data_IF_588157064484
#
_entry.id   IF_588157064484
#
_cell.length_a   1.000
_cell.length_b   1.000
_cell.length_c   1.000
_cell.angle_alpha   90.00
_cell.angle_beta   90.00
_cell.angle_gamma   90.00
#
_symmetry.space_group_name_H-M   'P 1'
#
loop_
_entity.id
_entity.type
_entity.pdbx_description
1 polymer ?
#
# COMPACT_ATOMS: atom_id res chain seq x y z
N UNK A 1 11.93 -3.98 6.12
CA UNK A 1 11.25 -2.88 5.59
C UNK A 1 9.72 -2.46 6.29
N UNK A 2 9.14 -1.62 6.35
CA UNK A 2 7.52 -1.78 6.89
C UNK A 2 6.74 -0.48 5.81
N UNK A 3 6.06 -0.91 5.44
CA UNK A 3 5.31 -0.28 4.13
C UNK A 3 3.66 -0.22 4.59
N UNK A 4 3.44 0.92 4.89
CA UNK A 4 1.46 1.04 5.28
C UNK A 4 1.07 2.25 4.43
N UNK A 5 -0.08 0.98 3.72
CA UNK A 5 -1.09 1.55 3.19
C UNK A 5 -1.88 2.97 3.91
N UNK A 6 -1.96 3.82 4.38
CA UNK A 6 -2.95 4.40 5.57
C UNK A 6 -3.71 5.77 4.27
N UNK A 7 -5.50 6.19 4.77
CA UNK A 7 -5.95 7.03 4.63
C UNK A 7 -7.21 6.99 5.35
N UNK A 8 -7.65 8.51 5.96
CA UNK A 8 -8.89 8.37 6.46
C UNK A 8 -10.21 8.32 6.28
N UNK A 9 -9.80 8.13 4.77
CA UNK A 9 -11.28 8.36 3.73
C UNK A 9 -11.02 6.71 3.46
N UNK A 10 -12.93 5.93 3.76
CA UNK A 10 -13.07 4.61 3.36
C UNK A 10 -13.29 4.76 1.58
N UNK A 11 -12.99 3.43 0.54
CA UNK A 11 -13.46 3.68 -0.77
C UNK A 11 -11.90 4.54 -1.37
N UNK A 12 -10.86 4.87 -0.99
CA UNK A 12 -10.16 5.44 -1.66
C UNK A 12 -8.77 4.21 -2.28
N UNK A 13 -9.12 2.87 -2.25
CA UNK A 13 -8.98 1.85 -3.06
C UNK A 13 -7.17 1.10 -2.13
N UNK A 14 -7.38 1.28 -0.98
CA UNK A 14 -6.17 1.22 -0.29
C UNK A 14 -6.01 -0.59 -0.11
N UNK A 15 -6.79 -1.13 0.14
CA UNK A 15 -6.66 -2.52 -0.10
C UNK A 15 -6.36 -2.93 -1.49
N UNK A 16 -6.98 -2.39 -2.14
CA UNK A 16 -6.90 -2.77 -3.55
C UNK A 16 -5.52 -2.44 -4.35
N UNK A 17 -4.80 -1.58 -3.67
CA UNK A 17 -3.77 -1.05 -4.00
C UNK A 17 -2.83 -1.94 -3.15
N UNK A 18 -2.85 -1.92 -1.64
CA UNK A 18 -2.10 -2.88 -0.68
C UNK A 18 -1.72 -4.33 -1.35
N UNK A 19 -3.24 -4.87 -2.01
CA UNK A 19 -2.79 -6.51 -2.81
C UNK A 19 -2.25 -6.32 -3.91
N UNK A 20 -3.04 -5.33 -4.73
CA UNK A 20 -1.68 -5.08 -5.99
C UNK A 20 -0.61 -5.11 -5.72
N UNK A 21 0.30 -4.23 -4.74
CA UNK A 21 1.51 -3.68 -4.57
C UNK A 21 2.11 -5.64 -3.90
N UNK A 22 1.55 -6.08 -2.96
CA UNK A 22 2.15 -7.16 -2.79
C UNK A 22 2.43 -8.27 -3.58
N UNK A 23 1.47 -8.50 -4.42
CA UNK A 23 1.69 -9.50 -5.41
C UNK A 23 2.50 -8.46 -6.78
N UNK A 24 3.03 -7.43 -6.84
CA UNK A 24 3.39 -6.59 -7.38
C UNK A 24 5.16 -7.51 -7.18
N UNK A 25 5.10 -6.92 -5.79
CA UNK A 25 6.38 -7.28 -5.06
C UNK A 25 7.14 -8.84 -5.04
N UNK A 26 5.95 -9.72 -4.63
CA UNK A 26 6.50 -10.78 -4.72
C UNK A 26 6.78 -11.61 -6.33
N UNK A 27 5.94 -10.97 -7.27
CA UNK A 27 6.11 -11.43 -8.43
C UNK A 27 7.82 -10.49 -9.13
N UNK A 28 7.96 -9.58 -9.10
CA UNK A 28 8.51 -9.27 -9.47
C UNK A 28 10.32 -8.82 -8.93
N UNK A 29 10.39 -9.24 -7.34
CA UNK A 29 11.70 -9.06 -6.32
C UNK A 29 12.00 -10.62 -5.89
N UNK A 30 12.93 -11.28 -5.47
CA UNK A 30 13.42 -11.68 -4.29
C UNK A 30 12.51 -11.57 -3.07
N UNK A 31 12.04 -10.31 -2.45
CA UNK A 31 12.05 -10.09 -1.13
C UNK A 31 10.73 -10.70 -0.39
N UNK A 32 10.96 -11.38 0.19
CA UNK A 32 9.62 -12.11 0.86
C UNK A 32 8.78 -11.27 1.50
N UNK A 33 7.32 -11.50 0.88
CA UNK A 33 6.12 -10.26 1.71
C UNK A 33 5.31 -11.07 2.53
N UNK A 34 5.32 -9.99 3.63
CA UNK A 34 4.20 -10.43 4.49
C UNK A 34 2.75 -9.17 4.77
N UNK A 35 1.74 -9.77 4.30
CA UNK A 35 0.49 -8.77 4.53
C UNK A 35 -0.30 -8.69 5.78
N UNK A 36 -0.21 -8.03 6.21
CA UNK A 36 -1.20 -7.42 7.61
C UNK A 36 -2.72 -7.01 7.33
N UNK A 37 -3.66 -7.40 7.79
CA UNK A 37 -4.63 -6.85 7.55
C UNK A 37 -5.44 -6.08 9.10
N UNK A 38 -5.33 -4.89 9.30
CA UNK A 38 -5.46 -3.89 10.14
C UNK A 38 -6.49 -2.83 9.88
N UNK A 39 -7.63 -3.82 9.29
CA UNK A 39 -9.04 -3.22 8.74
C UNK A 39 -10.23 -3.73 9.55
N UNK A 40 -10.83 -3.42 10.26
CA UNK A 40 -11.83 -4.53 10.63
C UNK A 40 -12.59 -5.31 9.80
N UNK A 41 -12.88 -4.83 8.69
CA UNK A 41 -12.99 -5.40 8.02
C UNK A 41 -12.81 -6.33 7.40
N UNK A 42 -11.55 -6.58 7.23
CA UNK A 42 -10.97 -7.62 7.42
C UNK A 42 -11.07 -8.43 5.61
N UNK A 43 -10.74 -7.08 4.56
CA UNK A 43 -11.04 -7.39 3.12
C UNK A 43 -9.69 -8.24 2.77
N UNK A 44 -8.42 -7.83 2.91
CA UNK A 44 -7.39 -8.19 2.78
C UNK A 44 -7.61 -9.82 2.89
N UNK A 45 -7.90 -10.22 4.07
CA UNK A 45 -7.36 -11.04 4.85
C UNK A 45 -8.25 -12.26 4.59
N UNK A 46 -9.52 -11.93 4.35
CA UNK A 46 -10.52 -12.40 3.83
C UNK A 46 -10.56 -12.78 2.24
N UNK A 47 -10.03 -12.04 1.19
CA UNK A 47 -10.12 -12.23 0.01
C UNK A 47 -8.41 -13.27 -0.13
N UNK A 48 -7.37 -13.11 0.54
CA UNK A 48 -6.57 -13.89 0.70
C UNK A 48 -7.06 -15.33 1.30
N UNK A 49 -8.15 -15.66 2.42
CA UNK A 49 -8.60 -16.99 2.73
C UNK A 49 -9.05 -17.18 1.78
N UNK A 50 -10.17 -16.26 0.84
CA UNK A 50 -10.99 -17.14 -0.64
C UNK A 50 -9.84 -18.15 -1.19
N UNK A 51 -9.09 -17.18 -1.75
CA UNK A 51 -7.99 -17.64 -2.83
C UNK A 51 -7.37 -18.82 -2.42
N UNK A 52 -6.64 -18.75 -0.79
CA UNK A 52 -6.17 -19.81 -0.64
C UNK A 52 -7.36 -21.40 -0.62
N UNK A 53 -8.28 -21.34 -0.11
CA UNK A 53 -9.36 -22.39 -0.06
C UNK A 53 -9.84 -22.59 -1.92
N UNK A 54 -9.38 -21.58 -2.69
CA UNK A 54 -9.83 -22.14 -4.03
C UNK A 54 -8.66 -22.86 -4.25
N UNK A 55 -7.32 -23.01 -3.95
CA UNK A 55 -6.15 -23.48 -4.60
C UNK A 55 -5.82 -23.39 -5.69
N UNK A 56 -6.32 -22.21 -6.60
CA UNK A 56 -6.16 -22.63 -7.82
C UNK A 56 -4.61 -21.85 -8.61
N UNK A 57 -3.92 -20.80 -7.44
CA UNK A 57 -3.16 -21.02 -7.54
C UNK A 57 -1.70 -21.20 -6.27
N UNK A 58 -0.27 -21.17 -6.81
CA UNK A 58 0.56 -20.96 -5.44
C UNK A 58 0.29 -19.76 -4.48
N UNK A 59 0.72 -19.89 -3.32
CA UNK A 59 0.76 -18.96 -2.02
C UNK A 59 1.88 -17.96 -2.63
N UNK A 60 1.71 -16.61 -2.79
CA UNK A 60 2.66 -15.80 -2.93
C UNK A 60 3.30 -15.06 -1.74
N UNK A 61 2.43 -14.85 -0.73
CA UNK A 61 2.78 -14.45 0.82
C UNK A 61 1.82 -14.79 1.70
N UNK A 62 2.14 -14.78 2.98
CA UNK A 62 0.87 -14.95 4.00
C UNK A 62 0.55 -13.84 4.47
N UNK A 63 -1.03 -13.42 4.86
CA UNK A 63 -1.60 -12.73 5.25
C UNK A 63 -2.12 -12.65 6.69
N UNK A 64 -1.88 -12.23 8.00
CA UNK A 64 -1.97 -11.94 9.47
C UNK A 64 -3.44 -10.87 9.53
N UNK A 65 -3.93 -11.14 10.45
CA UNK A 65 -5.02 -9.50 11.03
C UNK A 65 -4.71 -8.96 12.24
N UNK A 66 -4.59 -8.10 12.22
CA UNK A 66 -4.78 -7.70 13.84
C UNK A 66 -5.89 -7.84 14.37
N UNK A 67 -4.83 -8.14 15.60
CA UNK A 67 -6.25 -9.12 16.90
C UNK A 67 -5.64 -8.11 18.09
N UNK A 68 -6.21 -6.62 18.77
CA UNK A 68 -5.95 -6.10 19.81
C UNK A 68 -5.16 -6.69 20.34
N UNK A 69 -5.35 -8.20 21.43
CA UNK A 69 -5.61 -8.72 22.66
C UNK A 69 -4.12 -9.94 21.97
N UNK A 70 -3.72 -10.04 20.82
CA UNK A 70 -2.65 -11.22 20.67
C UNK A 70 -1.50 -10.17 19.92
N UNK A 71 -1.91 -9.07 19.13
CA UNK A 71 -0.61 -8.44 18.20
C UNK A 71 -0.40 -7.31 19.09
N UNK A 72 0.92 -7.27 20.23
CA UNK A 72 1.49 -6.20 20.24
C UNK A 72 2.89 -5.90 19.51
N UNK A 73 2.85 -6.02 18.33
CA UNK A 73 3.79 -6.31 17.42
C UNK A 73 4.85 -5.01 17.40
N UNK A 74 4.08 -3.50 17.51
CA UNK A 74 4.45 -2.56 17.74
C UNK A 74 4.93 -1.82 19.50
N UNK A 75 5.17 -2.91 20.12
CA UNK A 75 5.30 -2.37 21.75
C UNK A 75 6.33 -3.13 21.95
N UNK A 76 7.12 -3.91 20.90
CA UNK A 76 8.44 -4.74 21.04
C UNK A 76 9.00 -3.87 20.36
N UNK A 77 10.14 -3.58 20.61
CA UNK A 77 11.42 -2.48 19.65
C UNK A 77 12.14 -3.66 19.39
N UNK A 78 12.43 -4.37 20.11
CA UNK A 78 13.70 -5.59 19.24
C UNK A 78 12.93 -6.18 18.13
N UNK A 79 11.19 -6.51 17.89
CA UNK A 79 10.42 -6.89 16.99
C UNK A 79 10.41 -6.13 15.59
N UNK A 80 10.20 -4.96 16.06
CA UNK A 80 10.45 -3.57 15.33
C UNK A 80 11.46 -3.40 14.45
N UNK A 81 12.83 -3.15 15.36
CA UNK A 81 14.21 -3.27 14.66
C UNK A 81 14.60 -4.73 13.87
N UNK A 82 13.71 -5.82 14.02
CA UNK A 82 13.96 -6.78 13.57
C UNK A 82 13.48 -6.60 11.98
N UNK A 83 11.89 -6.46 11.99
CA UNK A 83 11.28 -5.97 10.55
C UNK A 83 11.94 -5.20 9.84
N UNK A 84 12.59 -3.78 10.48
CA UNK A 84 13.60 -2.85 9.87
C UNK A 84 14.38 -3.60 9.19
N UNK A 85 15.36 -4.27 9.53
CA UNK A 85 16.80 -4.83 9.23
C UNK A 85 16.39 -5.90 8.57
N UNK A 86 15.21 -6.48 8.59
CA UNK A 86 15.28 -7.97 7.73
C UNK A 86 14.89 -7.48 6.15
N UNK A 87 15.56 -8.12 5.17
CA UNK A 87 15.06 -8.10 3.79
C UNK A 87 13.29 -8.14 3.63
N UNK A 88 13.00 -8.61 4.11
CA UNK A 88 11.91 -8.94 4.52
C UNK A 88 10.49 -7.28 4.20
N UNK A 89 9.55 -7.65 3.27
CA UNK A 89 8.25 -6.41 3.23
C UNK A 89 7.43 -7.04 4.11
N UNK A 90 6.96 -5.95 4.69
CA UNK A 90 6.05 -5.83 5.91
C UNK A 90 5.40 -4.88 5.17
N UNK A 91 3.79 -5.65 4.98
CA UNK A 91 3.02 -4.66 3.96
C UNK A 91 1.85 -4.41 4.85
N UNK A 92 1.56 -3.46 5.54
CA UNK A 92 0.47 -2.91 6.19
C UNK A 92 -1.06 -2.49 5.51
N UNK A 93 -1.75 -2.73 5.48
CA UNK A 93 -2.91 -2.37 5.07
C UNK A 93 -3.97 -2.07 6.15
N UNK A 94 -4.24 -0.42 6.60
CA UNK A 94 -5.21 -0.18 7.47
C UNK A 94 -6.03 0.58 7.40
N UNK A 95 -7.15 0.44 8.26
CA UNK A 95 -8.50 0.86 8.34
C UNK A 95 -8.49 2.59 8.09
N UNK A 96 -9.85 2.57 7.25
CA UNK A 96 -9.75 4.28 6.93
C UNK A 96 -10.16 5.02 8.27
N UNK A 97 -9.36 5.15 8.86
CA UNK A 97 -9.55 5.78 10.76
C UNK A 97 -8.41 6.77 11.23
N UNK A 98 -8.70 7.64 12.00
CA UNK A 98 -7.39 8.56 12.60
C UNK A 98 -7.39 8.07 14.36
N UNK A 99 -7.98 6.32 14.11
CA UNK A 99 -7.86 6.23 16.29
C UNK A 99 -6.38 5.87 16.27
N UNK A 100 -5.67 6.70 17.52
CA UNK A 100 -5.01 6.20 18.23
C UNK A 100 -4.11 4.81 18.10
N UNK A 101 -5.01 3.65 18.18
CA UNK A 101 -4.17 2.39 18.25
C UNK A 101 -3.47 2.59 17.25
N UNK A 102 -3.60 3.22 16.38
CA UNK A 102 -2.57 2.63 14.75
C UNK A 102 -1.29 3.84 14.97
N UNK A 103 -0.95 4.27 15.92
CA UNK A 103 -0.14 5.81 15.77
C UNK A 103 0.95 4.93 15.79
N UNK A 104 1.07 4.06 16.99
CA UNK A 104 2.81 3.20 16.50
C UNK A 104 2.74 2.68 15.37
N UNK A 105 2.04 1.93 14.34
CA UNK A 105 2.40 1.32 13.37
C UNK A 105 2.81 2.65 11.97
N UNK A 106 2.43 4.07 12.02
CA UNK A 106 2.04 4.87 11.36
C UNK A 106 3.83 5.69 12.08
N UNK A 107 3.69 5.27 13.03
CA UNK A 107 5.70 6.29 13.50
C UNK A 107 6.73 5.23 13.38
N UNK A 108 6.52 4.06 13.00
CA UNK A 108 7.71 3.02 12.76
C UNK A 108 7.47 2.54 11.77
N UNK A 109 6.42 3.15 10.60
CA UNK A 109 6.96 2.33 9.32
C UNK A 109 7.98 3.16 8.65
N UNK A 110 8.56 3.05 7.86
CA UNK A 110 9.36 3.23 6.77
C UNK A 110 8.86 4.20 5.82
N UNK A 111 7.54 3.31 5.12
CA UNK A 111 6.89 4.27 3.92
C UNK A 111 5.30 4.28 4.49
N UNK A 112 4.99 5.56 4.44
CA UNK A 112 3.46 5.26 4.15
C UNK A 112 2.95 5.94 3.00
N UNK A 113 2.13 4.77 1.77
CA UNK A 113 1.53 5.22 0.98
C UNK A 113 0.14 5.26 1.14
N UNK A 114 -0.32 6.98 0.43
CA UNK A 114 -1.83 7.14 0.91
C UNK A 114 -2.22 7.33 -0.83
N UNK A 115 -2.87 6.57 -0.76
CA UNK A 115 -3.93 6.72 -1.78
C UNK A 115 -5.06 7.96 -1.63
N UNK A 116 -5.11 8.35 -2.93
CA UNK A 116 -6.47 10.01 -2.97
C UNK A 116 -6.80 10.06 -4.07
N UNK A 117 -8.37 10.79 -4.21
CA UNK A 117 -8.72 10.82 -5.01
C UNK A 117 -8.64 12.60 -5.07
N UNK A 118 -9.04 13.01 -6.61
CA UNK A 118 -9.10 14.45 -6.63
C UNK A 118 -10.77 14.78 -6.68
N UNK A 119 -11.83 14.02 -4.97
CA UNK A 119 -12.85 14.69 -5.07
C UNK A 119 -12.49 15.47 -3.80
N UNK A 120 -13.41 16.59 -3.17
CA UNK A 120 -13.60 17.23 -2.29
C UNK A 120 -13.35 16.75 -1.30
N UNK A 121 -13.97 15.20 -0.66
CA UNK A 121 -14.20 14.88 0.21
C UNK A 121 -12.41 13.91 0.43
N UNK A 122 -12.20 13.78 -0.01
CA UNK A 122 -10.99 12.66 -0.70
C UNK A 122 -10.07 13.92 -0.62
N UNK A 123 -9.81 15.28 -0.95
CA UNK A 123 -8.97 16.06 -0.96
C UNK A 123 -8.51 16.49 0.98
N UNK A 124 -10.02 17.06 1.26
CA UNK A 124 -10.15 17.57 3.00
C UNK A 124 -9.03 16.22 3.36
N UNK A 125 -10.13 14.80 3.36
CA UNK A 125 -9.67 13.53 4.30
C UNK A 125 -8.34 13.25 4.49
N UNK A 126 -7.61 13.52 3.11
CA UNK A 126 -6.21 13.78 3.13
C UNK A 126 -5.38 14.45 3.57
N UNK A 127 -5.72 15.48 3.23
CA UNK A 127 -5.05 16.70 4.64
C UNK A 127 -5.35 16.56 6.08
N UNK A 128 -6.26 15.84 5.89
CA UNK A 128 -6.51 15.89 7.68
C UNK A 128 -5.81 14.29 8.02
N UNK A 129 -5.65 13.48 6.96
CA UNK A 129 -4.89 12.26 7.41
C UNK A 129 -3.67 13.07 7.53
N UNK A 130 -2.47 13.86 7.03
CA UNK A 130 -1.48 14.32 6.63
C UNK A 130 -1.02 14.97 7.95
N UNK A 131 -2.30 15.92 8.48
CA UNK A 131 -2.54 16.56 9.99
C UNK A 131 -1.83 15.80 11.12
N UNK A 132 -2.80 14.27 10.82
CA UNK A 132 -2.73 13.31 12.14
C UNK A 132 -1.14 12.64 11.76
N UNK A 133 -0.75 12.79 10.74
CA UNK A 133 0.79 12.09 10.74
C UNK A 133 1.74 13.34 11.75
N UNK A 134 1.36 14.85 11.49
CA UNK A 134 2.43 15.56 12.33
C UNK A 134 2.44 15.98 13.51
N UNK A 135 0.97 15.25 13.83
CA UNK A 135 0.69 15.50 15.32
C UNK A 135 1.26 14.08 16.32
N UNK A 136 1.48 13.10 15.43
CA UNK A 136 1.83 11.74 16.12
C UNK A 136 3.25 11.96 15.79
N UNK A 137 3.93 12.88 15.22
CA UNK A 137 5.48 13.33 14.76
C UNK A 137 5.72 12.04 14.22
N UNK A 138 5.49 11.31 13.27
CA UNK A 138 5.77 10.02 12.22
C UNK A 138 6.48 11.06 11.55
N UNK A 139 7.37 10.27 11.15
CA UNK A 139 9.25 10.25 10.28
C UNK A 139 9.10 9.53 9.31
N UNK A 140 7.91 8.65 8.75
CA UNK A 140 7.66 7.75 7.73
C UNK A 140 7.94 8.54 6.50
N UNK A 141 8.58 8.18 5.51
CA UNK A 141 8.26 8.51 4.50
C UNK A 141 6.68 8.57 3.72
N UNK A 142 6.34 9.49 3.55
CA UNK A 142 4.95 9.86 2.89
C UNK A 142 5.01 9.62 1.04
N UNK A 143 4.27 8.88 0.64
CA UNK A 143 4.14 8.62 -0.85
C UNK A 143 2.68 8.73 -1.24
N UNK A 144 2.19 9.58 -1.93
CA UNK A 144 1.23 10.64 -2.20
C UNK A 144 0.72 9.92 -3.67
N UNK A 145 -0.28 8.79 -3.66
CA UNK A 145 -0.56 7.82 -5.18
C UNK A 145 -2.26 8.62 -5.36
N UNK A 146 -2.12 8.86 -6.60
CA UNK A 146 -3.42 9.33 -7.62
C UNK A 146 -4.40 8.04 -7.83
N UNK A 147 -4.96 7.61 -6.75
CA UNK A 147 -6.14 6.36 -6.91
C UNK A 147 -6.99 6.49 -8.15
N UNK A 148 -7.89 5.65 -8.84
CA UNK A 148 -8.89 5.62 -10.10
C UNK A 148 -8.76 6.88 -10.63
N UNK A 149 -7.72 7.54 -11.34
CA UNK A 149 -7.52 8.49 -11.51
C UNK A 149 -8.32 8.54 -13.09
N UNK A 150 -9.51 9.11 -13.70
CA UNK A 150 -10.01 9.59 -14.58
C UNK A 150 -9.55 10.49 -15.59
N UNK A 151 -9.00 10.28 -16.88
CA UNK A 151 -8.52 11.20 -17.72
C UNK A 151 -9.13 12.05 -18.70
N UNK A 152 -10.51 11.38 -18.77
CA UNK A 152 -11.90 11.55 -19.34
C UNK A 152 -12.22 13.35 -18.35
N UNK A 153 -11.97 12.91 -17.18
CA UNK A 153 -12.62 14.40 -16.44
C UNK A 153 -11.91 15.31 -15.76
N UNK A 154 -12.03 16.22 -15.96
CA UNK A 154 -11.50 17.55 -15.65
C UNK A 154 -11.26 17.99 -13.81
N UNK A 155 -10.25 17.64 -13.61
CA UNK A 155 -10.06 18.13 -12.06
C UNK A 155 -9.68 19.44 -11.46
N UNK A 156 -10.55 20.42 -11.11
CA UNK A 156 -10.86 22.16 -11.10
C UNK A 156 -9.43 22.04 -10.04
N UNK A 157 -9.47 21.37 -8.93
CA UNK A 157 -8.38 21.69 -8.22
C UNK A 157 -7.08 20.26 -7.79
N UNK A 158 -6.96 20.20 -9.20
CA UNK A 158 -5.40 18.91 -9.44
C UNK A 158 -4.26 20.16 -9.15
N UNK A 159 -4.39 20.62 -9.81
CA UNK A 159 -2.63 21.55 -9.53
C UNK A 159 -2.70 22.16 -8.26
N UNK A 160 -3.46 22.76 -7.85
CA UNK A 160 -3.30 23.37 -5.94
C UNK A 160 -3.39 22.04 -5.28
N UNK A 161 -4.05 20.75 -5.44
CA UNK A 161 -3.68 19.97 -4.41
C UNK A 161 -2.20 19.15 -4.74
N UNK A 162 -1.61 19.00 -6.34
CA UNK A 162 -0.19 18.42 -6.47
C UNK A 162 0.48 19.15 -5.51
N UNK A 163 0.91 20.28 -5.77
CA UNK A 163 1.51 21.14 -5.41
C UNK A 163 1.61 21.12 -3.52
N UNK A 164 0.23 21.57 -3.30
CA UNK A 164 0.32 21.07 -1.51
C UNK A 164 0.59 19.61 -0.93
N UNK A 165 0.14 18.55 -1.36
CA UNK A 165 0.71 17.31 -1.38
C UNK A 165 2.13 16.97 -1.34
N UNK A 166 2.70 17.81 -2.68
CA UNK A 166 4.18 17.63 -2.79
C UNK A 166 5.18 18.46 -1.59
N UNK A 167 4.41 19.47 -0.68
CA UNK A 167 5.33 19.92 0.13
C UNK A 167 5.31 18.92 1.44
N UNK A 168 4.75 17.84 1.62
CA UNK A 168 4.61 17.14 2.88
C UNK A 168 5.16 15.43 2.39
N UNK A 169 5.65 15.34 1.23
CA UNK A 169 5.51 13.91 0.75
C UNK A 169 5.96 13.85 -0.95
N UNK A 170 6.11 12.16 -1.14
CA UNK A 170 6.37 12.76 -2.76
C UNK A 170 5.06 12.28 -3.54
N UNK A 171 4.56 12.88 -4.23
CA UNK A 171 3.69 12.68 -5.22
C UNK A 171 3.97 12.30 -6.19
N UNK A 172 3.73 10.88 -6.56
CA UNK A 172 3.89 10.14 -7.81
C UNK A 172 3.49 10.16 -9.04
N UNK A 173 4.61 10.06 -10.09
CA UNK A 173 4.13 10.72 -11.12
C UNK A 173 2.87 10.21 -11.96
N UNK A 174 3.08 8.75 -11.84
CA UNK A 174 2.63 7.98 -12.30
C UNK A 174 1.11 8.01 -11.59
N UNK A 175 -0.07 8.00 -12.56
CA UNK A 175 -1.66 7.58 -11.16
C UNK A 175 -1.92 6.14 -11.49
N UNK A 176 -2.55 5.24 -10.65
CA UNK A 176 -3.63 4.18 -10.94
C UNK A 176 -4.50 4.67 -11.28
N UNK A 177 -4.78 4.62 -12.58
CA UNK A 177 -6.25 4.72 -13.30
C UNK A 177 -7.19 4.22 -12.94
N UNK A 178 -8.65 4.80 -12.81
CA UNK A 178 -9.86 3.99 -12.73
C UNK A 178 -9.87 2.47 -13.43
N UNK A 179 -9.82 1.70 -13.60
CA UNK A 179 -10.03 -0.12 -13.78
C UNK A 179 -10.93 -1.39 -13.66
N UNK A 180 -12.02 -1.32 -13.85
CA UNK A 180 -12.76 -2.55 -13.56
C UNK A 180 -11.89 -3.76 -13.25
N UNK A 181 -10.81 -4.05 -13.89
CA UNK A 181 -10.04 -5.00 -14.10
C UNK A 181 -8.77 -5.10 -12.25
N UNK A 182 -8.74 -4.07 -11.99
CA UNK A 182 -8.81 -3.87 -10.68
C UNK A 182 -9.53 -4.40 -9.13
N UNK A 183 -10.67 -4.64 -9.48
CA UNK A 183 -11.71 -4.70 -8.47
C UNK A 183 -11.96 -6.82 -8.68
N UNK A 184 -11.17 -7.50 -9.52
CA UNK A 184 -10.84 -8.47 -9.77
C UNK A 184 -9.59 -9.54 -9.41
N UNK A 185 -8.88 -8.68 -8.83
CA UNK A 185 -7.60 -9.05 -8.09
C UNK A 185 -7.53 -10.19 -6.83
N UNK A 186 -6.70 -11.05 -6.72
CA UNK A 186 -6.36 -12.26 -6.30
C UNK A 186 -5.55 -12.10 -5.55
N UNK A 187 -5.03 -12.71 -4.31
CA UNK A 187 -3.67 -12.67 -3.80
C UNK A 187 -2.52 -13.40 -4.43
N UNK A 188 -2.73 -13.90 -5.57
CA UNK A 188 -2.24 -15.12 -5.96
C UNK A 188 -1.11 -14.75 -7.17
N UNK A 189 -1.91 -13.85 -8.00
CA UNK A 189 -1.29 -13.35 -9.28
C UNK A 189 -1.36 -12.25 -9.50
N UNK A 190 -0.62 -11.39 -10.71
CA UNK A 190 -1.32 -10.19 -11.37
C UNK A 190 -1.53 -10.96 -13.01
N UNK A 191 -2.83 -11.10 -13.40
CA UNK A 191 -2.90 -10.86 -14.75
C UNK A 191 -1.79 -9.40 -15.48
N UNK A 192 -1.67 -10.08 -17.29
CA UNK A 192 -1.20 -9.00 -17.74
C UNK A 192 -1.64 -7.66 -17.78
N UNK A 193 -3.25 -7.50 -17.83
CA UNK A 193 -3.69 -6.31 -18.11
C UNK A 193 -3.95 -5.93 -16.02
N UNK A 194 -3.65 -6.39 -15.09
CA UNK A 194 -3.79 -5.92 -13.67
C UNK A 194 -2.31 -5.31 -14.05
N UNK A 195 -0.88 -5.93 -14.18
CA UNK A 195 0.03 -5.54 -14.40
C UNK A 195 0.07 -4.29 -14.68
N UNK A 196 -0.29 -4.47 -16.30
CA UNK A 196 -0.50 -3.04 -17.01
C UNK A 196 -0.89 -2.31 -16.18
N UNK A 197 -1.89 -2.10 -15.31
CA UNK A 197 -2.96 -0.68 -14.39
C UNK A 197 -1.64 -0.31 -13.65
N UNK A 198 -1.35 -0.72 -13.24
CA UNK A 198 -0.10 -0.56 -12.34
C UNK A 198 1.31 -0.26 -11.69
N UNK A 199 1.94 -1.05 -13.21
CA UNK A 199 3.42 -1.18 -13.54
C UNK A 199 4.02 0.29 -13.51
N UNK A 200 3.46 1.07 -13.92
CA UNK A 200 3.69 2.56 -14.21
C UNK A 200 3.72 3.32 -12.54
N UNK A 201 2.93 3.72 -11.86
CA UNK A 201 3.29 3.89 -10.16
C UNK A 201 4.30 3.33 -9.41
N UNK A 202 3.90 1.66 -9.66
CA UNK A 202 4.64 0.22 -8.70
C UNK A 202 6.03 0.36 -9.19
N UNK A 203 6.41 0.94 -10.41
CA UNK A 203 8.03 0.59 -10.59
C UNK A 203 8.60 1.76 -9.69
N UNK A 204 7.74 2.95 -10.12
CA UNK A 204 8.27 4.10 -9.27
C UNK A 204 8.52 4.23 -7.99
N UNK A 205 7.62 3.68 -7.49
CA UNK A 205 6.97 3.22 -5.88
C UNK A 205 8.50 2.50 -5.65
N UNK A 206 8.72 1.41 -6.29
CA UNK A 206 10.01 0.39 -6.30
C UNK A 206 11.40 1.02 -6.57
N UNK A 207 11.24 2.08 -7.25
CA UNK A 207 12.71 3.35 -7.55
C UNK A 207 12.85 3.68 -6.32
N UNK A 208 11.43 4.43 -5.55
CA UNK A 208 12.01 5.41 -4.38
C UNK A 208 12.56 4.88 -3.09
N UNK A 209 12.01 3.25 -2.80
CA UNK A 209 12.13 2.40 -1.98
C UNK A 209 13.60 1.80 -1.81
N UNK A 210 13.74 1.82 -3.45
CA UNK A 210 15.16 0.82 -3.81
C UNK A 210 16.24 2.01 -3.17
N UNK A 211 16.09 3.01 -3.07
CA UNK A 211 17.51 4.07 -2.33
C UNK A 211 17.69 4.16 -1.29
N UNK A 212 16.38 2.93 -0.39
CA UNK A 212 17.03 3.00 1.33
C UNK A 212 17.25 1.29 1.29
N UNK A 213 16.24 0.57 0.70
CA UNK A 213 16.30 -0.84 0.49
C UNK A 213 16.99 -1.28 -0.62
N UNK A 214 17.61 -2.45 -0.30
CA UNK A 214 17.96 -3.49 -0.66
C UNK A 214 16.88 -4.42 -2.15
N UNK A 215 16.08 -3.69 -3.17
CA UNK A 215 15.38 -4.55 -4.38
C UNK A 215 16.22 -5.89 -5.09
N UNK A 216 15.84 -6.82 -4.64
CA UNK A 216 16.53 -7.32 -5.39
C UNK A 216 15.59 -8.00 -6.82
N UNK A 217 15.90 -7.80 -7.81
CA UNK A 217 14.65 -8.06 -8.85
C UNK A 217 14.99 -9.29 -9.23
N UNK A 218 14.35 -10.10 -9.60
CA UNK A 218 13.64 -11.39 -10.46
C UNK A 218 14.38 -11.59 -11.58
N UNK A 219 15.44 -12.13 -12.64
CA UNK A 219 15.46 -12.17 -13.65
C UNK A 219 14.44 -11.69 -14.67
N UNK A 220 14.40 -11.66 -15.65
CA UNK A 220 13.14 -11.20 -16.24
C UNK A 220 12.76 -12.18 -17.59
N UNK A 221 12.21 -13.57 -17.44
CA UNK A 221 11.69 -14.43 -18.34
C UNK A 221 10.79 -13.62 -19.12
N UNK A 222 11.09 -14.30 -20.57
CA UNK A 222 10.04 -13.78 -21.54
C UNK A 222 8.41 -14.62 -21.53
N UNK A 223 8.12 -15.48 -20.45
CA UNK A 223 7.27 -16.16 -20.82
C UNK A 223 6.62 -16.63 -19.20
N UNK A 224 6.87 -16.17 -18.45
CA UNK A 224 6.44 -16.66 -16.78
C UNK A 224 5.09 -15.57 -16.36
N UNK A 225 4.00 -16.47 -16.47
CA UNK A 225 2.72 -16.02 -15.51
C UNK A 225 3.12 -15.61 -14.24
N UNK A 226 3.24 -14.32 -13.82
CA UNK A 226 3.06 -14.48 -12.64
C UNK A 226 1.52 -14.98 -11.70
#
# INVERSE_FOLDING_TARGET
MIITFGTQKGGAGKTTLAIAFANYIACRTENTVRGYDYDFQKSFYGKWLEDEQEGKFPKLYDVEIFDEQKNQLFKDLDKILEMKESNEVYLFDMAGTLDRKYSDLLIYSDYIIIPFEYSDVSVKSTLVFRNFLGLIESESERIFIRSRYDKSYFYRNQEEMDIELSKYGILLKHPVYKRNILQKLNTRELNQQQKDAVRRPFDELLEIIGKQYNIQYKPQKKSEKC
#
